data_IF_815975163407
#
_entry.id   IF_815975163407
#
_cell.length_a   1.000
_cell.length_b   1.000
_cell.length_c   1.000
_cell.angle_alpha   90.00
_cell.angle_beta   90.00
_cell.angle_gamma   90.00
#
_symmetry.space_group_name_H-M   'P 1'
#
loop_
_entity.id
_entity.type
_entity.pdbx_description
1 polymer ?
#
# COMPACT_ATOMS: atom_id res chain seq x y z
N UNK A 1 16.55 -16.16 -9.95
CA UNK A 1 17.00 -15.03 -8.77
C UNK A 1 15.94 -14.19 -9.41
N UNK A 2 14.71 -13.45 -9.48
CA UNK A 2 14.27 -12.21 -9.87
C UNK A 2 14.68 -10.74 -8.87
N UNK A 3 15.70 -10.42 -9.05
CA UNK A 3 16.24 -8.87 -8.85
C UNK A 3 15.34 -8.24 -9.39
N UNK A 4 14.31 -7.61 -7.79
CA UNK A 4 13.20 -7.08 -8.57
C UNK A 4 14.04 -5.99 -7.94
N UNK A 5 14.63 -4.90 -9.18
CA UNK A 5 14.78 -3.76 -8.70
C UNK A 5 13.68 -2.56 -9.37
N UNK A 6 12.54 -2.63 -8.00
CA UNK A 6 11.78 -1.50 -7.78
C UNK A 6 12.80 -0.64 -7.84
N UNK A 7 12.45 0.66 -8.78
CA UNK A 7 12.91 1.94 -8.25
C UNK A 7 12.46 2.03 -7.05
N UNK A 8 12.26 1.57 -6.09
CA UNK A 8 12.19 2.44 -5.01
C UNK A 8 12.93 3.58 -4.37
N UNK A 9 13.24 4.04 -5.32
CA UNK A 9 14.47 5.11 -5.24
C UNK A 9 13.74 6.40 -5.50
N UNK A 10 12.39 7.11 -5.98
CA UNK A 10 11.44 7.76 -6.05
C UNK A 10 10.86 7.64 -4.65
N UNK A 11 10.31 6.58 -4.26
CA UNK A 11 9.75 5.99 -3.25
C UNK A 11 10.29 6.37 -1.67
N UNK A 12 11.54 5.75 -1.24
CA UNK A 12 12.61 6.59 -0.75
C UNK A 12 12.17 7.55 -0.28
N UNK A 13 12.28 9.04 -0.91
CA UNK A 13 12.50 10.28 -0.72
C UNK A 13 11.22 10.80 -0.79
N UNK A 14 10.07 10.25 -0.89
CA UNK A 14 8.72 10.07 -0.51
C UNK A 14 8.65 9.50 1.26
N UNK A 15 9.76 8.93 1.17
CA UNK A 15 9.46 8.34 3.41
C UNK A 15 10.09 8.99 3.84
N UNK A 16 10.63 10.25 4.27
CA UNK A 16 10.90 11.09 5.06
C UNK A 16 9.49 11.52 6.05
N UNK A 17 9.02 10.31 6.32
CA UNK A 17 7.86 10.58 7.68
C UNK A 17 8.20 10.50 8.80
N UNK A 18 8.08 11.80 9.32
CA UNK A 18 8.24 12.18 11.06
C UNK A 18 7.46 11.41 11.98
N UNK A 19 8.31 10.34 12.82
CA UNK A 19 7.94 10.05 14.21
C UNK A 19 6.52 9.57 14.40
N UNK A 20 5.51 9.22 13.73
CA UNK A 20 4.36 8.54 13.90
C UNK A 20 4.30 7.12 12.39
N UNK A 21 3.82 5.77 13.67
CA UNK A 21 4.34 4.88 13.10
C UNK A 21 3.32 4.68 11.83
N UNK A 22 3.84 4.71 10.45
CA UNK A 22 3.56 4.03 8.81
C UNK A 22 3.91 2.71 8.70
N UNK A 23 2.86 2.14 8.72
CA UNK A 23 2.93 0.70 8.20
C UNK A 23 3.05 0.11 6.79
N UNK A 24 3.90 -0.11 5.82
CA UNK A 24 4.56 -0.19 4.73
C UNK A 24 3.95 -1.82 4.41
N UNK A 25 2.52 -2.22 3.90
CA UNK A 25 2.89 -4.28 3.92
C UNK A 25 2.73 -3.62 2.30
N UNK A 26 3.54 -5.18 1.70
CA UNK A 26 3.86 -4.89 0.10
C UNK A 26 3.25 -6.76 0.38
N UNK A 27 1.67 -7.13 -0.03
CA UNK A 27 1.26 -7.82 -0.72
C UNK A 27 1.75 -8.13 -1.89
N UNK A 28 2.63 -9.09 -2.45
CA UNK A 28 3.32 -10.23 -3.17
C UNK A 28 2.26 -10.70 -4.21
N UNK A 29 1.34 -11.14 -3.40
CA UNK A 29 0.54 -12.42 -3.78
C UNK A 29 -1.44 -12.10 -3.48
N UNK A 30 -1.58 -11.97 -4.73
CA UNK A 30 -3.05 -11.30 -5.23
C UNK A 30 -4.81 -12.37 -4.47
N UNK A 31 -4.06 -13.22 -3.46
CA UNK A 31 -4.92 -13.82 -3.10
C UNK A 31 -5.81 -12.75 -1.41
N UNK A 32 -6.73 -12.88 -1.93
CA UNK A 32 -7.79 -12.85 -1.12
C UNK A 32 -7.44 -12.74 0.60
N UNK A 33 -7.31 -14.02 0.93
CA UNK A 33 -6.87 -14.77 1.89
C UNK A 33 -5.07 -14.35 2.63
N UNK A 34 -4.59 -13.82 1.55
CA UNK A 34 -3.32 -13.31 2.10
C UNK A 34 -3.25 -12.12 2.43
N UNK A 35 -4.60 -10.87 2.10
CA UNK A 35 -4.82 -9.86 2.43
C UNK A 35 -5.35 -9.68 3.86
N UNK A 36 -6.28 -11.00 4.02
CA UNK A 36 -7.11 -11.32 5.52
C UNK A 36 -6.09 -11.48 6.41
N UNK A 37 -4.89 -12.11 6.23
CA UNK A 37 -3.93 -12.43 7.31
C UNK A 37 -2.80 -11.27 7.62
N UNK A 38 -2.59 -10.36 6.60
CA UNK A 38 -2.19 -9.41 6.58
C UNK A 38 -3.01 -8.18 7.73
N UNK A 39 -4.33 -8.47 7.46
CA UNK A 39 -5.36 -7.03 8.25
C UNK A 39 -5.62 -7.75 9.48
N UNK A 40 -5.25 -8.93 9.69
CA UNK A 40 -4.88 -9.49 11.15
C UNK A 40 -3.93 -9.60 11.78
N UNK A 41 -2.59 -9.45 11.23
CA UNK A 41 -1.09 -9.19 11.67
C UNK A 41 -1.18 -7.37 11.79
N UNK A 42 -1.94 -6.71 11.02
CA UNK A 42 -2.04 -5.48 11.36
C UNK A 42 -2.73 -4.85 12.64
N UNK A 43 -4.22 -5.58 12.80
CA UNK A 43 -4.91 -5.87 13.78
C UNK A 43 -4.16 -5.57 15.58
N UNK A 44 -3.32 -6.90 15.29
CA UNK A 44 -2.34 -7.24 16.07
C UNK A 44 -1.36 -6.29 16.60
N UNK A 45 -0.48 -5.49 15.62
CA UNK A 45 0.91 -4.56 15.24
C UNK A 45 -0.30 -3.10 15.49
N UNK A 46 -0.94 -3.30 15.12
CA UNK A 46 -1.60 -1.72 14.84
C UNK A 46 -2.32 -0.98 15.92
N UNK A 47 -1.83 0.34 16.89
CA UNK A 47 -2.72 0.75 17.79
C UNK A 47 -3.64 1.61 16.80
N UNK A 48 -4.95 1.11 17.51
CA UNK A 48 -5.97 1.62 17.25
C UNK A 48 -6.13 3.27 16.88
N UNK A 49 -6.60 4.05 15.73
CA UNK A 49 -6.38 5.44 15.67
C UNK A 49 -5.04 6.32 15.50
N UNK A 50 -4.02 5.52 15.58
CA UNK A 50 -2.59 6.06 15.82
C UNK A 50 -1.49 5.50 14.40
N UNK A 51 -2.43 4.64 13.80
CA UNK A 51 -1.82 3.72 12.85
C UNK A 51 -1.74 4.77 11.42
N UNK A 52 -0.71 5.06 10.50
CA UNK A 52 -1.02 5.20 9.52
C UNK A 52 -0.40 4.12 8.76
N UNK A 53 -1.52 3.52 7.43
CA UNK A 53 -0.86 2.30 6.68
C UNK A 53 -1.12 3.08 5.34
N UNK A 54 -0.17 2.03 4.48
CA UNK A 54 0.77 2.17 3.17
C UNK A 54 0.53 0.78 2.55
N UNK A 55 -0.77 0.59 1.78
CA UNK A 55 -0.59 -0.99 0.92
C UNK A 55 -0.27 -0.52 -0.30
N UNK A 56 1.07 -1.05 -0.75
CA UNK A 56 1.36 -1.51 -2.45
C UNK A 56 0.97 -3.00 -3.02
N UNK A 57 -0.29 -3.25 -3.16
CA UNK A 57 -1.01 -4.36 -4.04
C UNK A 57 -1.34 -4.17 -5.43
N UNK A 58 -2.04 -5.51 -5.88
CA UNK A 58 -2.58 -5.31 -7.37
C UNK A 58 -3.70 -4.38 -7.07
N UNK A 59 -4.10 -3.74 -8.23
CA UNK A 59 -5.89 -3.09 -8.28
C UNK A 59 -7.05 -3.72 -8.26
N UNK A 60 -7.02 -5.63 -8.66
CA UNK A 60 -7.54 -6.70 -7.91
C UNK A 60 -8.17 -6.18 -6.84
N UNK A 61 -7.24 -6.19 -5.87
CA UNK A 61 -7.38 -6.23 -4.11
C UNK A 61 -8.55 -5.12 -3.44
N UNK A 62 -8.34 -4.15 -4.79
CA UNK A 62 -9.14 -2.66 -4.00
C UNK A 62 -10.21 -2.55 -3.21
N UNK A 63 -11.08 -3.46 -3.74
CA UNK A 63 -12.74 -3.36 -2.35
C UNK A 63 -11.93 -4.37 -1.39
N UNK A 64 -11.46 -5.52 -1.58
CA UNK A 64 -11.04 -6.13 -0.77
C UNK A 64 -9.82 -5.30 1.22
N UNK A 65 -9.13 -4.77 0.10
CA UNK A 65 -8.46 -3.59 0.93
C UNK A 65 -9.28 -2.46 1.34
N UNK A 66 -10.42 -2.11 0.94
CA UNK A 66 -11.10 -0.43 1.80
C UNK A 66 -12.15 -1.93 3.01
N UNK A 67 -12.61 -2.63 2.62
CA UNK A 67 -13.84 -3.82 3.38
C UNK A 67 -12.69 -4.54 4.84
N UNK A 68 -11.39 -4.68 4.54
CA UNK A 68 -10.35 -5.56 5.78
C UNK A 68 -10.13 -4.15 6.47
N UNK A 69 -9.68 -3.27 5.65
CA UNK A 69 -8.36 -1.94 6.20
C UNK A 69 -9.08 -0.50 6.22
N UNK A 70 -9.99 -0.58 5.44
CA UNK A 70 -10.28 0.79 5.56
C UNK A 70 -9.55 1.77 4.30
N UNK A 71 -8.73 1.30 3.93
CA UNK A 71 -7.70 1.79 2.80
C UNK A 71 -8.80 2.23 1.60
N UNK A 72 -8.18 3.60 1.16
CA UNK A 72 -8.62 3.81 -0.14
C UNK A 72 -7.28 4.33 -1.30
N UNK A 73 -7.71 3.99 -2.59
CA UNK A 73 -6.79 4.00 -3.58
C UNK A 73 -5.98 5.44 -4.07
N UNK A 74 -4.96 5.57 -4.09
CA UNK A 74 -3.81 7.16 -4.39
C UNK A 74 -3.78 7.01 -5.66
N UNK A 75 -3.74 8.72 -6.16
CA UNK A 75 -3.42 8.93 -7.49
C UNK A 75 -2.13 8.31 -8.01
N UNK A 76 -1.31 7.79 -7.14
CA UNK A 76 0.09 7.19 -7.73
C UNK A 76 0.18 6.05 -7.81
N UNK A 77 0.53 6.11 -9.71
CA UNK A 77 0.91 4.35 -10.08
C UNK A 77 1.87 4.18 -9.93
N UNK A 78 2.27 3.15 -9.23
CA UNK A 78 3.70 2.26 -8.98
C UNK A 78 3.79 2.08 -10.62
N UNK A 79 4.95 2.45 -11.52
CA UNK A 79 5.52 1.90 -12.97
C UNK A 79 6.83 0.99 -12.31
N UNK A 80 6.42 -0.26 -12.64
CA UNK A 80 7.51 -1.65 -12.76
C UNK A 80 8.28 -1.53 -13.93
N UNK A 81 9.78 -1.61 -14.23
CA UNK A 81 10.45 -1.70 -15.26
C UNK A 81 10.34 -2.81 -15.84
N UNK A 82 9.57 -4.03 -15.43
CA UNK A 82 9.24 -5.01 -16.39
C UNK A 82 7.71 -5.17 -16.70
N UNK A 83 7.34 -5.36 -18.01
CA UNK A 83 6.09 -5.88 -18.07
C UNK A 83 5.48 -6.66 -17.00
N UNK A 84 4.49 -6.33 -16.23
CA UNK A 84 4.14 -7.06 -15.01
C UNK A 84 2.68 -7.39 -15.13
N UNK A 85 2.31 -8.30 -15.82
CA UNK A 85 0.80 -8.21 -16.39
C UNK A 85 -0.44 -8.08 -15.44
N UNK A 86 -0.17 -7.56 -14.66
CA UNK A 86 -1.24 -6.93 -13.15
C UNK A 86 -0.91 -5.44 -12.98
N UNK A 87 -2.01 -4.49 -13.12
CA UNK A 87 -2.11 -2.74 -12.63
C UNK A 87 -1.54 -2.86 -11.15
N UNK A 88 -0.72 -2.73 -10.32
CA UNK A 88 -0.42 -2.32 -9.06
C UNK A 88 -0.97 -0.94 -8.42
N UNK A 89 -1.40 -0.59 -7.60
CA UNK A 89 -2.07 0.34 -6.57
C UNK A 89 -1.76 0.69 -5.33
N UNK A 90 -1.54 1.91 -4.96
CA UNK A 90 -1.15 2.22 -3.81
C UNK A 90 -2.70 2.95 -2.85
N UNK A 91 -2.41 2.34 -1.57
CA UNK A 91 -3.92 2.42 -0.79
C UNK A 91 -3.28 2.50 1.15
N UNK A 92 -3.60 3.73 1.22
CA UNK A 92 -4.13 4.71 2.36
C UNK A 92 -5.24 4.72 3.57
N UNK A 93 -5.00 5.03 4.46
CA UNK A 93 -6.06 5.10 5.59
C UNK A 93 -6.14 6.49 5.91
N UNK A 94 -5.24 7.42 5.31
CA UNK A 94 -4.82 8.85 5.78
C UNK A 94 -4.93 9.42 4.11
N UNK A 95 -5.67 10.94 4.09
CA UNK A 95 -5.34 11.71 2.81
C UNK A 95 -3.79 11.58 2.79
N UNK A 96 -3.48 11.51 1.88
CA UNK A 96 -1.90 11.31 1.39
C UNK A 96 -1.52 12.65 0.84
N UNK A 97 -2.48 13.23 0.30
CA UNK A 97 -2.52 14.48 0.01
C UNK A 97 -1.85 15.11 -1.23
N UNK A 98 -1.38 15.68 -2.18
CA UNK A 98 -0.21 16.15 -3.38
C UNK A 98 0.61 14.65 -3.33
N UNK A 99 1.32 14.29 -2.34
CA UNK A 99 2.68 13.29 -2.12
C UNK A 99 2.43 12.05 -2.88
N UNK A 100 1.21 11.81 -2.64
CA UNK A 100 0.57 10.38 -3.75
C UNK A 100 -0.40 10.97 -5.01
N UNK A 101 -0.92 11.91 -5.00
CA UNK A 101 -1.53 12.42 -6.22
C UNK A 101 -3.40 12.23 -5.57
N UNK A 102 -3.57 12.58 -4.00
CA UNK A 102 -4.41 12.28 -3.46
C UNK A 102 -5.12 10.95 -3.16
N UNK A 103 -6.57 10.68 -2.63
CA UNK A 103 -7.49 9.66 -2.64
C UNK A 103 -8.16 9.83 -4.12
N UNK A 104 -8.05 8.96 -4.93
CA UNK A 104 -8.95 8.66 -5.78
C UNK A 104 -10.47 8.31 -5.51
N UNK A 105 -11.21 9.26 -6.03
CA UNK A 105 -13.08 9.50 -5.89
C UNK A 105 -13.44 8.51 -6.82
#
# INVERSE_FOLDING_TARGET
>A
MLRFSFRLIKIGNLFKFHSKSVKLVFSWWQSKECLEKIAQTISFLAAPGKSYLLLLTGEVQKDTAAELLGLHPCGFRPQHSSKLGNEFRLFTNYDPGMRLGGWEL
#
